data_IF_621089897190
#
_entry.id   IF_621089897190
#
_cell.length_a   1.000
_cell.length_b   1.000
_cell.length_c   1.000
_cell.angle_alpha   90.00
_cell.angle_beta   90.00
_cell.angle_gamma   90.00
#
_symmetry.space_group_name_H-M   'P 1'
#
loop_
_entity.id
_entity.type
_entity.pdbx_description
1 polymer ?
#
# COMPACT_ATOMS: atom_id res chain seq x y z
N UNK A 1 40.69 -33.77 -51.97
CA UNK A 1 40.89 -32.12 -52.14
C UNK A 1 39.39 -32.06 -52.24
N UNK A 2 39.10 -30.52 -51.01
CA UNK A 2 38.02 -30.90 -51.00
C UNK A 2 37.11 -28.96 -51.88
N UNK A 3 36.35 -28.12 -51.54
CA UNK A 3 35.18 -28.31 -50.73
C UNK A 3 33.63 -28.55 -51.65
N UNK A 4 32.54 -27.98 -51.54
CA UNK A 4 31.89 -27.99 -49.93
C UNK A 4 30.88 -29.41 -50.19
N UNK A 5 29.82 -29.75 -48.90
CA UNK A 5 29.27 -28.83 -48.27
C UNK A 5 27.79 -27.88 -48.67
N UNK A 6 26.74 -27.69 -47.68
CA UNK A 6 25.66 -26.87 -48.17
C UNK A 6 24.37 -28.05 -48.39
N UNK A 7 22.80 -27.93 -47.78
CA UNK A 7 22.62 -27.29 -46.39
C UNK A 7 21.47 -27.35 -45.61
N UNK A 8 20.68 -27.57 -44.58
CA UNK A 8 19.64 -27.52 -44.52
C UNK A 8 18.65 -28.62 -44.49
N UNK A 9 17.06 -29.23 -44.04
CA UNK A 9 17.36 -29.31 -42.28
C UNK A 9 16.40 -30.49 -42.59
N UNK A 10 16.20 -31.14 -41.09
CA UNK A 10 15.35 -32.34 -41.10
C UNK A 10 13.95 -32.38 -40.28
N UNK A 11 12.93 -33.76 -40.84
CA UNK A 11 11.70 -33.88 -40.13
C UNK A 11 10.70 -33.18 -39.71
N UNK A 12 9.30 -33.18 -40.04
CA UNK A 12 7.94 -32.84 -39.53
C UNK A 12 7.72 -33.38 -38.35
N UNK A 13 7.70 -32.66 -36.97
CA UNK A 13 7.22 -33.33 -35.86
C UNK A 13 5.57 -33.70 -35.87
N UNK A 14 5.28 -34.89 -35.89
CA UNK A 14 3.83 -35.31 -35.85
C UNK A 14 3.40 -35.32 -34.41
N UNK A 15 2.17 -34.25 -34.17
CA UNK A 15 1.47 -34.94 -32.91
C UNK A 15 0.44 -35.22 -32.65
N UNK A 16 0.22 -36.08 -31.69
CA UNK A 16 -1.22 -36.88 -31.70
C UNK A 16 -1.85 -36.03 -31.04
N UNK A 17 -3.59 -35.94 -31.04
CA UNK A 17 -4.74 -35.40 -30.84
C UNK A 17 -4.58 -35.97 -29.48
N UNK A 18 -6.05 -35.12 -28.16
CA UNK A 18 -6.87 -35.74 -27.50
C UNK A 18 -5.53 -34.82 -25.45
N UNK A 19 -6.46 -34.18 -24.80
CA UNK A 19 -7.93 -34.48 -24.45
C UNK A 19 -8.66 -33.29 -24.20
N UNK A 20 -10.01 -33.17 -24.36
CA UNK A 20 -10.39 -31.87 -24.58
C UNK A 20 -10.71 -31.83 -22.13
N UNK A 21 -10.07 -30.75 -21.80
CA UNK A 21 -10.86 -30.15 -20.53
C UNK A 21 -11.22 -28.89 -20.19
N UNK A 22 -12.48 -28.71 -19.95
CA UNK A 22 -13.35 -27.62 -19.57
C UNK A 22 -12.45 -26.56 -18.64
N UNK A 23 -11.46 -25.82 -19.35
CA UNK A 23 -11.10 -25.05 -18.27
C UNK A 23 -12.29 -23.63 -18.32
N UNK A 24 -13.30 -23.63 -17.95
CA UNK A 24 -14.69 -22.60 -17.78
C UNK A 24 -13.63 -21.23 -18.02
N UNK A 25 -13.95 -19.95 -18.28
CA UNK A 25 -13.20 -18.80 -17.85
C UNK A 25 -13.18 -17.93 -17.03
N UNK A 26 -11.99 -18.12 -16.31
CA UNK A 26 -12.28 -17.50 -15.42
C UNK A 26 -11.74 -16.39 -15.24
N UNK A 27 -12.82 -15.37 -15.76
CA UNK A 27 -12.62 -13.39 -15.77
C UNK A 27 -11.37 -13.58 -14.18
N UNK A 28 -9.95 -12.67 -15.06
CA UNK A 28 -9.48 -12.51 -14.10
C UNK A 28 -9.65 -11.12 -13.43
N UNK A 29 -10.70 -10.99 -12.32
CA UNK A 29 -11.21 -9.92 -11.64
C UNK A 29 -9.53 -9.02 -11.26
N UNK A 30 -9.32 -7.75 -11.04
CA UNK A 30 -8.46 -7.52 -11.12
C UNK A 30 -8.18 -7.81 -9.93
N UNK A 31 -6.90 -8.06 -9.80
CA UNK A 31 -6.27 -8.69 -8.22
C UNK A 31 -5.85 -7.53 -7.77
N UNK A 32 -6.14 -7.88 -6.38
CA UNK A 32 -5.79 -6.64 -5.36
C UNK A 32 -4.77 -5.78 -6.04
N UNK A 33 -4.80 -4.41 -6.18
CA UNK A 33 -3.53 -3.44 -6.59
C UNK A 33 -2.88 -3.11 -5.28
N UNK A 34 -1.25 -3.28 -5.24
CA UNK A 34 -0.14 -2.90 -4.23
C UNK A 34 -1.03 -1.63 -3.33
N UNK A 35 -1.66 -1.58 -1.89
CA UNK A 35 -1.62 -0.24 -1.43
C UNK A 35 -0.80 0.92 -1.72
N UNK A 36 0.60 0.65 -2.03
CA UNK A 36 1.03 1.30 -2.46
C UNK A 36 0.91 1.94 -3.84
N UNK A 37 0.70 1.17 -4.78
CA UNK A 37 0.05 1.65 -6.26
C UNK A 37 -1.61 2.58 -6.31
N UNK A 38 -2.51 1.80 -5.00
CA UNK A 38 -3.71 2.51 -5.39
C UNK A 38 -3.43 3.93 -4.25
N UNK A 39 -2.57 4.14 -3.62
CA UNK A 39 -2.05 5.19 -3.07
C UNK A 39 -1.94 6.66 -4.35
N UNK A 40 -0.70 6.04 -5.00
CA UNK A 40 0.13 6.55 -5.94
C UNK A 40 -1.64 7.03 -7.17
N UNK A 41 -2.30 6.13 -7.28
CA UNK A 41 -3.24 6.50 -7.95
C UNK A 41 -4.25 7.13 -7.93
N UNK A 42 -4.34 7.24 -6.58
CA UNK A 42 -5.53 8.13 -5.98
C UNK A 42 -4.98 9.66 -5.83
N UNK A 43 -3.67 9.76 -5.34
CA UNK A 43 -2.58 11.20 -5.38
C UNK A 43 -2.83 11.76 -6.83
N UNK A 44 -2.44 11.21 -7.36
CA UNK A 44 -2.35 11.62 -9.59
C UNK A 44 -4.20 12.11 -9.67
N UNK A 45 -4.95 11.33 -9.19
CA UNK A 45 -6.23 11.66 -9.68
C UNK A 45 -7.16 12.56 -8.76
N UNK A 46 -6.44 13.26 -7.29
CA UNK A 46 -6.97 14.02 -6.72
C UNK A 46 -6.24 15.13 -7.18
N UNK A 47 -5.07 14.78 -7.52
CA UNK A 47 -4.24 16.06 -8.10
C UNK A 47 -4.95 16.57 -9.34
N UNK A 48 -5.27 15.87 -10.37
CA UNK A 48 -5.80 16.22 -11.50
C UNK A 48 -7.00 16.88 -11.40
N UNK A 49 -8.17 16.01 -9.96
CA UNK A 49 -9.58 17.02 -10.40
C UNK A 49 -8.95 17.69 -9.56
N UNK A 50 -8.41 18.70 -8.95
CA UNK A 50 -8.17 19.62 -8.63
C UNK A 50 -7.01 20.88 -8.90
N UNK A 51 -6.77 20.30 -10.15
CA UNK A 51 -5.61 20.94 -11.38
C UNK A 51 -4.22 21.61 -10.61
N UNK A 52 -3.94 20.48 -9.34
CA UNK A 52 -2.44 20.62 -8.50
C UNK A 52 -1.50 20.23 -9.51
N UNK A 53 -0.59 21.26 -9.84
CA UNK A 53 0.85 20.87 -10.22
C UNK A 53 2.00 20.53 -9.62
N UNK A 54 2.57 19.42 -9.55
CA UNK A 54 3.18 18.85 -8.61
C UNK A 54 4.15 19.55 -7.62
N UNK A 55 4.41 21.06 -8.46
CA UNK A 55 4.72 22.16 -7.05
C UNK A 55 4.30 22.31 -6.30
N UNK A 56 2.61 23.08 -6.87
CA UNK A 56 1.80 23.36 -5.93
C UNK A 56 1.11 22.02 -4.91
N UNK A 57 1.07 21.08 -4.95
CA UNK A 57 1.46 20.33 -3.83
C UNK A 57 2.63 19.92 -2.74
N UNK A 58 3.71 20.12 -3.66
CA UNK A 58 4.78 19.92 -2.63
C UNK A 58 4.58 21.42 -1.82
N UNK A 59 4.59 22.10 -2.14
CA UNK A 59 4.33 23.57 -1.51
C UNK A 59 3.33 23.45 -0.65
N UNK A 60 2.04 23.11 -0.95
CA UNK A 60 1.16 23.16 0.19
C UNK A 60 1.50 21.77 1.25
N UNK A 61 1.71 20.45 0.57
CA UNK A 61 1.83 19.36 1.67
C UNK A 61 3.36 19.94 2.55
N UNK A 62 4.25 20.67 2.25
CA UNK A 62 5.38 21.13 2.66
C UNK A 62 6.40 19.90 3.08
N UNK A 63 6.66 19.29 1.33
CA UNK A 63 7.07 18.61 1.36
C UNK A 63 8.03 19.06 -0.23
N UNK A 64 9.00 18.33 -0.42
CA UNK A 64 10.27 18.04 -1.73
C UNK A 64 9.26 18.54 -2.86
N UNK A 65 9.20 19.26 -4.06
CA UNK A 65 9.00 18.54 -5.39
C UNK A 65 9.29 16.75 -5.81
N UNK A 66 10.73 16.78 -5.52
CA UNK A 66 11.18 15.89 -5.94
C UNK A 66 10.41 14.49 -5.16
N UNK A 67 10.25 14.84 -4.47
CA UNK A 67 9.79 13.77 -3.30
C UNK A 67 8.24 13.22 -3.81
N UNK A 68 7.51 14.11 -4.36
CA UNK A 68 5.78 14.16 -5.05
C UNK A 68 6.53 13.23 -6.40
N UNK A 69 7.05 13.83 -7.18
CA UNK A 69 7.79 13.65 -8.27
C UNK A 69 8.72 11.83 -8.51
N UNK A 70 9.39 11.43 -7.26
CA UNK A 70 9.02 9.95 -7.26
C UNK A 70 8.23 9.16 -6.83
N UNK A 71 6.88 9.61 -5.83
CA UNK A 71 6.01 9.17 -5.36
C UNK A 71 5.31 8.65 -6.71
N UNK A 72 4.73 9.78 -7.48
CA UNK A 72 4.18 9.86 -8.71
C UNK A 72 4.77 8.65 -9.79
N UNK A 73 6.09 7.37 -9.29
CA UNK A 73 7.06 6.70 -10.68
C UNK A 73 7.26 5.70 -9.27
N UNK A 74 6.31 5.54 -8.41
CA UNK A 74 6.79 4.39 -7.49
C UNK A 74 8.01 3.91 -6.44
N UNK A 75 8.61 5.20 -6.82
CA UNK A 75 10.45 5.04 -6.62
C UNK A 75 10.16 5.62 -5.06
N UNK A 76 9.53 5.87 -4.01
CA UNK A 76 9.72 6.63 -2.65
C UNK A 76 9.65 5.73 -1.50
N UNK A 77 10.26 6.32 -0.59
CA UNK A 77 10.17 5.70 0.87
C UNK A 77 9.26 6.27 1.60
N UNK A 78 7.72 5.91 1.30
CA UNK A 78 7.00 6.76 2.08
C UNK A 78 7.30 6.51 4.13
N UNK A 79 6.71 7.53 4.81
CA UNK A 79 6.36 7.73 6.19
C UNK A 79 5.19 8.36 6.33
N UNK A 80 4.22 7.70 7.35
CA UNK A 80 2.83 8.44 7.38
C UNK A 80 2.51 9.85 7.27
N UNK A 81 3.70 10.64 8.11
CA UNK A 81 3.76 12.05 8.68
C UNK A 81 3.59 12.59 7.21
N UNK A 82 4.34 11.94 5.86
CA UNK A 82 4.83 12.37 4.44
C UNK A 82 2.95 12.07 3.65
N UNK A 83 2.48 11.06 4.47
CA UNK A 83 0.69 10.66 3.25
C UNK A 83 0.35 11.83 3.86
N UNK A 84 -0.16 11.54 5.73
CA UNK A 84 -1.04 12.04 5.96
C UNK A 84 -1.06 14.16 5.70
N UNK A 85 0.36 14.43 5.75
CA UNK A 85 0.73 15.86 4.84
C UNK A 85 -0.23 16.25 3.18
N UNK A 86 0.05 14.70 2.60
CA UNK A 86 -0.73 15.10 1.43
C UNK A 86 -2.08 15.02 1.04
N UNK A 87 -2.26 14.05 2.02
CA UNK A 87 -4.19 13.94 2.50
C UNK A 87 -4.74 15.41 2.77
N UNK A 88 -4.19 15.48 4.05
CA UNK A 88 -4.48 17.14 4.24
C UNK A 88 -3.99 18.30 3.26
N UNK A 89 -3.03 18.18 2.72
CA UNK A 89 -3.23 18.90 1.35
C UNK A 89 -3.99 19.17 -0.05
N UNK A 90 -4.84 17.98 0.19
CA UNK A 90 -5.84 17.26 -0.81
C UNK A 90 -7.30 17.21 -0.20
N UNK A 91 -7.11 17.71 0.92
CA UNK A 91 -8.88 17.75 1.75
C UNK A 91 -9.83 16.09 1.74
N UNK A 92 -8.47 15.25 1.88
CA UNK A 92 -9.09 13.91 2.26
C UNK A 92 -8.57 13.44 3.29
N UNK A 93 -9.14 12.53 4.02
CA UNK A 93 -8.84 11.62 4.96
C UNK A 93 -7.68 10.60 4.35
N UNK A 94 -6.67 10.24 5.30
CA UNK A 94 -5.35 9.33 5.28
C UNK A 94 -5.54 8.10 5.19
N UNK A 95 -6.46 7.44 5.16
CA UNK A 95 -6.80 6.12 5.03
C UNK A 95 -7.40 6.05 4.33
N UNK A 96 -8.05 6.77 3.57
CA UNK A 96 -9.45 7.03 2.24
C UNK A 96 -8.03 6.96 0.99
N UNK A 97 -6.75 7.48 1.30
CA UNK A 97 -5.95 7.70 0.20
C UNK A 97 -5.48 5.92 -0.30
N UNK A 98 -5.85 5.10 0.54
CA UNK A 98 -5.58 3.46 0.75
C UNK A 98 -6.67 2.80 -0.40
N UNK A 99 -7.56 3.66 -0.44
CA UNK A 99 -9.07 3.17 -1.27
C UNK A 99 -9.78 3.53 -2.44
N UNK A 100 -10.49 2.41 -3.45
CA UNK A 100 -11.07 2.85 -4.60
C UNK A 100 -11.88 4.43 -4.65
N UNK A 101 -12.19 4.87 -3.41
CA UNK A 101 -13.23 6.33 -3.31
C UNK A 101 -12.46 7.12 -2.26
N UNK A 102 -11.80 8.08 -2.54
CA UNK A 102 -11.38 8.99 -1.29
C UNK A 102 -12.55 9.70 -0.89
N UNK A 103 -12.36 9.82 0.58
CA UNK A 103 -12.99 10.67 1.20
C UNK A 103 -12.58 11.77 1.89
N UNK A 104 -13.65 12.94 2.08
CA UNK A 104 -13.07 14.09 2.11
C UNK A 104 -13.24 14.39 3.68
N UNK A 105 -11.48 14.78 4.06
CA UNK A 105 -11.35 15.20 5.87
C UNK A 105 -12.31 16.13 6.83
N UNK A 106 -13.30 15.96 7.65
CA UNK A 106 -13.99 17.01 8.38
C UNK A 106 -13.36 17.81 9.22
N UNK A 107 -13.56 18.68 9.54
CA UNK A 107 -13.25 19.99 10.43
C UNK A 107 -12.76 19.17 12.01
N UNK A 108 -11.93 18.37 11.87
CA UNK A 108 -11.89 17.68 13.48
C UNK A 108 -11.29 16.48 13.74
N UNK A 109 -10.73 16.19 12.53
CA UNK A 109 -10.11 14.75 12.29
C UNK A 109 -9.16 14.53 13.11
N UNK A 110 -8.84 13.16 14.12
CA UNK A 110 -7.75 12.75 15.19
C UNK A 110 -6.46 12.83 14.71
N UNK A 111 -5.27 12.97 15.22
CA UNK A 111 -3.78 12.62 14.50
C UNK A 111 -3.80 11.42 14.07
N UNK A 112 -3.21 11.18 12.76
CA UNK A 112 -3.15 9.51 12.50
C UNK A 112 -2.21 9.07 13.21
N UNK A 113 -0.99 9.09 14.08
CA UNK A 113 -0.55 8.72 15.14
C UNK A 113 -1.42 8.21 16.06
N UNK A 114 -2.43 9.03 15.96
CA UNK A 114 -3.24 8.40 17.67
C UNK A 114 -4.37 7.08 17.28
N UNK A 115 -4.52 7.58 15.67
CA UNK A 115 -5.60 6.87 15.05
C UNK A 115 -4.71 5.39 14.91
N UNK A 116 -3.58 5.17 14.06
CA UNK A 116 -2.66 4.11 14.31
C UNK A 116 -2.65 3.51 15.73
N UNK A 117 -1.91 4.18 16.58
CA UNK A 117 -1.70 3.38 17.67
C UNK A 117 -2.73 2.63 18.31
N UNK A 118 -3.75 3.70 18.27
CA UNK A 118 -5.14 2.69 19.24
C UNK A 118 -5.57 1.37 18.41
N UNK A 119 -5.57 1.74 17.00
CA UNK A 119 -5.69 0.83 16.03
C UNK A 119 -4.59 -0.45 16.08
N UNK A 120 -3.91 -0.16 16.41
CA UNK A 120 -2.39 -1.62 16.27
C UNK A 120 -2.74 -1.82 17.91
N UNK A 121 -2.99 -1.25 18.93
CA UNK A 121 -3.37 -1.75 20.30
C UNK A 121 -4.41 -2.61 20.19
N UNK A 122 -5.21 -1.96 19.99
CA UNK A 122 -7.16 -2.76 19.80
C UNK A 122 -7.18 -4.18 18.64
N UNK A 123 -6.39 -4.33 17.53
CA UNK A 123 -6.16 -5.49 16.76
C UNK A 123 -5.30 -6.76 17.84
N UNK A 124 -3.90 -6.02 18.05
CA UNK A 124 -2.91 -6.60 18.85
C UNK A 124 -3.48 -7.30 20.13
N UNK A 125 -4.87 -6.30 20.71
CA UNK A 125 -4.76 -7.36 21.69
C UNK A 125 -6.29 -8.08 21.60
N UNK A 126 -6.84 -7.67 20.48
CA UNK A 126 -7.75 -8.81 19.99
C UNK A 126 -7.62 -10.19 19.53
N UNK A 127 -6.36 -10.32 18.98
CA UNK A 127 -5.27 -11.03 18.66
C UNK A 127 -4.64 -12.04 19.93
N UNK A 128 -5.02 -11.36 21.47
CA UNK A 128 -4.25 -11.65 22.31
C UNK A 128 -2.86 -11.92 22.26
N UNK A 129 -2.18 -11.09 21.14
CA UNK A 129 -1.27 -10.90 21.00
C UNK A 129 0.10 -9.96 22.20
N UNK A 130 1.41 -10.04 22.44
CA UNK A 130 2.24 -9.56 23.06
C UNK A 130 2.81 -8.76 21.99
N UNK A 131 3.99 -7.71 22.07
CA UNK A 131 4.24 -6.76 21.66
C UNK A 131 5.56 -7.42 20.80
N UNK A 132 6.10 -8.67 21.15
CA UNK A 132 6.86 -9.75 21.00
C UNK A 132 6.29 -10.51 19.83
N UNK A 133 5.18 -10.72 20.18
CA UNK A 133 4.99 -11.76 19.51
C UNK A 133 4.45 -11.42 18.07
N UNK A 134 3.64 -10.29 18.01
CA UNK A 134 3.55 -9.37 17.12
C UNK A 134 4.96 -8.69 16.56
N UNK A 135 5.77 -8.68 16.89
CA UNK A 135 7.19 -8.26 15.70
C UNK A 135 7.61 -9.68 15.41
N UNK A 136 7.65 -10.79 16.34
CA UNK A 136 8.25 -11.77 15.44
C UNK A 136 7.00 -12.62 14.52
N UNK A 137 6.14 -12.54 14.37
CA UNK A 137 4.96 -12.50 13.41
C UNK A 137 5.27 -11.37 11.66
N UNK A 138 5.60 -10.32 12.50
CA UNK A 138 5.79 -8.98 11.52
C UNK A 138 6.96 -9.13 10.84
N UNK A 139 8.02 -9.53 11.37
CA UNK A 139 9.60 -9.26 11.14
C UNK A 139 9.59 -7.76 11.29
N UNK A 140 8.88 -7.16 12.68
CA UNK A 140 9.13 -5.82 12.59
C UNK A 140 10.01 -5.47 14.45
N UNK A 141 10.66 -5.02 14.87
CA UNK A 141 11.41 -5.44 16.16
C UNK A 141 10.28 -5.34 17.57
N UNK A 142 10.06 -5.71 18.14
CA UNK A 142 9.00 -5.39 19.43
C UNK A 142 9.55 -3.94 19.88
N UNK A 143 10.83 -3.28 20.04
CA UNK A 143 10.87 -1.59 20.32
C UNK A 143 10.25 -1.12 19.30
N UNK A 144 10.21 -1.40 17.68
CA UNK A 144 9.34 -0.02 16.73
C UNK A 144 8.08 -0.87 17.13
N UNK A 145 7.57 -1.61 17.71
CA UNK A 145 5.86 -1.68 18.00
C UNK A 145 5.62 -0.90 19.10
N UNK A 146 6.37 -1.17 19.89
CA UNK A 146 6.07 -0.45 21.45
C UNK A 146 6.18 1.35 20.92
N UNK A 147 7.53 1.55 20.54
CA UNK A 147 7.36 2.92 20.01
C UNK A 147 5.95 3.36 19.06
N UNK A 148 5.52 2.67 18.15
CA UNK A 148 4.08 3.28 17.39
C UNK A 148 3.07 3.04 18.45
N UNK A 149 2.83 2.49 19.37
CA UNK A 149 1.62 2.47 20.02
C UNK A 149 1.94 3.30 21.31
N UNK A 150 2.74 4.21 21.16
CA UNK A 150 2.73 5.28 22.14
C UNK A 150 3.49 6.71 21.42
N UNK A 151 2.96 6.69 19.73
CA UNK A 151 3.04 7.60 18.90
C UNK A 151 4.64 8.16 19.43
N UNK A 152 5.39 7.38 19.85
CA UNK A 152 6.69 7.82 19.96
C UNK A 152 8.08 7.71 18.74
N UNK A 153 7.23 8.10 17.29
CA UNK A 153 7.90 7.29 16.27
C UNK A 153 7.11 7.16 14.76
N UNK A 154 7.65 8.35 13.87
CA UNK A 154 7.10 8.08 12.74
C UNK A 154 7.34 6.83 12.05
N UNK A 155 6.59 5.83 11.70
CA UNK A 155 6.87 4.41 10.74
C UNK A 155 6.64 4.86 9.13
N UNK A 156 7.68 3.74 9.04
CA UNK A 156 7.32 4.09 7.32
C UNK A 156 6.17 2.96 6.66
N UNK A 157 6.01 3.47 5.78
CA UNK A 157 4.61 2.94 5.09
C UNK A 157 4.98 0.97 5.07
N UNK A 158 5.99 0.46 4.74
CA UNK A 158 6.48 -0.46 4.45
C UNK A 158 6.43 -1.30 5.80
N UNK A 159 6.74 -0.53 7.07
CA UNK A 159 6.50 -1.15 8.21
C UNK A 159 4.89 -1.37 8.69
N UNK A 160 3.90 -0.28 8.48
CA UNK A 160 2.62 -0.45 8.25
C UNK A 160 1.91 -1.84 7.63
N UNK A 161 2.57 -1.96 6.85
CA UNK A 161 1.95 -2.92 5.78
C UNK A 161 2.27 -4.27 6.54
N UNK A 162 3.53 -4.28 7.04
CA UNK A 162 3.78 -5.98 7.74
C UNK A 162 3.05 -5.94 8.75
N UNK A 163 2.81 -4.87 9.59
CA UNK A 163 2.40 -4.86 10.55
C UNK A 163 0.62 -5.21 10.75
N UNK A 164 -0.14 -4.83 9.52
CA UNK A 164 -1.66 -4.76 9.07
C UNK A 164 -1.47 -6.39 8.35
N UNK A 165 -0.53 -7.13 7.38
CA UNK A 165 -0.52 -8.58 7.21
C UNK A 165 -0.32 -9.41 8.23
N UNK A 166 0.19 -8.98 9.38
CA UNK A 166 0.66 -9.84 10.93
C UNK A 166 -0.77 -9.70 11.59
N UNK A 167 -1.58 -8.57 11.77
CA UNK A 167 -3.28 -8.25 12.21
C UNK A 167 -4.11 -9.31 11.47
N UNK A 168 -3.70 -9.67 10.08
CA UNK A 168 -5.24 -9.46 9.51
C UNK A 168 -6.09 -8.48 8.73
N UNK A 169 -5.28 -7.31 8.83
CA UNK A 169 -5.83 -6.53 8.33
C UNK A 169 -5.60 -5.81 7.38
N UNK A 170 -6.51 -4.91 6.28
CA UNK A 170 -6.08 -3.61 5.53
C UNK A 170 -5.16 -2.32 6.11
N UNK A 171 -4.60 -2.17 5.27
CA UNK A 171 -3.66 -0.44 5.43
C UNK A 171 -4.86 0.65 5.75
N UNK A 172 -6.43 0.00 4.97
CA UNK A 172 -6.81 1.02 5.25
C UNK A 172 -7.66 1.13 6.99
N UNK A 173 -8.11 -0.15 7.12
CA UNK A 173 -8.42 -0.94 8.41
C UNK A 173 -7.32 0.14 9.85
N UNK A 174 -6.02 -0.19 9.32
CA UNK A 174 -5.52 -0.05 10.60
C UNK A 174 -5.00 1.65 10.54
N UNK A 175 -5.49 2.49 9.58
CA UNK A 175 -5.77 4.21 9.25
C UNK A 175 -6.57 4.98 9.80
N UNK A 176 -7.89 3.84 9.68
CA UNK A 176 -8.84 4.44 9.61
C UNK A 176 -9.53 4.75 11.48
N UNK A 177 -10.49 5.84 11.47
CA UNK A 177 -10.57 6.51 13.03
C UNK A 177 -11.81 4.87 13.28
N UNK A 178 -11.49 4.68 14.68
CA UNK A 178 -12.07 3.54 15.41
C UNK A 178 -13.51 3.99 15.43
N UNK A 179 -14.35 2.90 14.48
CA UNK A 179 -15.88 2.99 14.25
C UNK A 179 -16.26 2.27 15.85
N UNK A 180 -15.74 1.36 16.33
CA UNK A 180 -16.53 1.29 18.11
C UNK A 180 -15.09 1.50 18.23
N UNK A 181 -15.00 2.35 19.94
CA UNK A 181 -14.42 2.04 20.75
C UNK A 181 -14.56 0.24 21.53
N UNK A 182 -13.80 -0.08 22.02
CA UNK A 182 -13.92 -1.40 22.84
C UNK A 182 -14.17 -0.80 24.25
N UNK A 183 -15.46 -1.88 24.79
CA UNK A 183 -16.06 -1.37 26.12
C UNK A 183 -15.42 -1.73 27.27
#
# INVERSE_FOLDING_TARGET
MLPERCFILPQECRVPEQQANTFGVTHPAPQSADPFDQLVANVIALRAKGNWSIRALAEQAQLSRTFVANLEKGRSKLTLSAVDKMAEALGVTTSSLFTARPVTRDEGASLIEEVLALNLMAARKHLNLTQEQLGQQSGVSMYVIAHIERQARNPSLHTLAKLAVALHLSLEELLSVPRHAPE
#
